data_IF_215414270422
#
_entry.id   IF_215414270422
#
_cell.length_a   1.000
_cell.length_b   1.000
_cell.length_c   1.000
_cell.angle_alpha   90.00
_cell.angle_beta   90.00
_cell.angle_gamma   90.00
#
_symmetry.space_group_name_H-M   'P 1'
#
loop_
_entity.id
_entity.type
_entity.pdbx_description
1 polymer ?
2 water ?
#
# COMPACT_ATOMS: atom_id res chain seq x y z
N UNK A 2 22.14 -31.02 -4.02
CA UNK A 2 22.74 -30.36 -2.89
C UNK A 2 22.74 -28.82 -3.04
N UNK A 3 21.57 -28.33 -3.44
CA UNK A 3 21.33 -26.92 -3.68
C UNK A 3 21.05 -26.23 -2.35
N UNK A 4 21.73 -25.12 -2.12
CA UNK A 4 21.51 -24.41 -0.87
C UNK A 4 20.50 -23.31 -1.11
N UNK A 5 19.49 -23.25 -0.26
CA UNK A 5 18.41 -22.30 -0.42
C UNK A 5 18.13 -21.56 0.89
N UNK A 6 18.10 -20.23 0.82
CA UNK A 6 17.82 -19.43 2.02
C UNK A 6 16.32 -19.23 2.22
N UNK A 7 15.89 -19.26 3.48
CA UNK A 7 14.49 -19.01 3.81
C UNK A 7 14.41 -18.22 5.10
N UNK A 8 13.26 -17.60 5.35
CA UNK A 8 13.06 -16.81 6.56
C UNK A 8 12.86 -17.72 7.77
N UNK A 9 13.80 -17.63 8.70
CA UNK A 9 13.81 -18.49 9.88
C UNK A 9 12.77 -18.10 10.90
N UNK A 10 12.72 -18.82 12.04
CA UNK A 10 13.56 -19.99 12.36
C UNK A 10 13.07 -21.28 11.70
N UNK A 11 13.79 -22.38 11.92
CA UNK A 11 13.28 -23.70 11.57
C UNK A 11 11.86 -23.89 12.09
N UNK A 12 11.02 -24.52 11.29
CA UNK A 12 9.62 -24.66 11.62
C UNK A 12 8.77 -23.42 11.40
N UNK A 13 9.31 -22.43 10.71
CA UNK A 13 8.53 -21.24 10.39
C UNK A 13 7.64 -21.59 9.21
N UNK A 14 6.64 -20.76 8.95
CA UNK A 14 5.83 -20.91 7.75
C UNK A 14 6.64 -20.93 6.46
N UNK A 15 7.61 -20.03 6.35
CA UNK A 15 8.45 -19.97 5.16
C UNK A 15 9.32 -21.23 4.99
N UNK A 16 9.78 -21.78 6.11
CA UNK A 16 10.48 -23.05 6.08
C UNK A 16 9.60 -24.12 5.44
N UNK A 17 8.39 -24.23 5.98
CA UNK A 17 7.38 -25.13 5.46
C UNK A 17 7.10 -24.91 3.97
N UNK A 18 7.12 -23.65 3.53
CA UNK A 18 6.91 -23.38 2.10
C UNK A 18 8.07 -23.96 1.31
N UNK A 19 9.28 -23.71 1.82
CA UNK A 19 10.49 -24.08 1.13
C UNK A 19 10.60 -25.59 1.18
N UNK A 20 10.16 -26.17 2.29
CA UNK A 20 10.22 -27.62 2.46
C UNK A 20 9.41 -28.35 1.40
N UNK A 21 8.25 -27.81 1.07
CA UNK A 21 7.38 -28.42 0.07
C UNK A 21 7.83 -28.09 -1.35
N UNK A 22 8.26 -26.86 -1.56
CA UNK A 22 8.72 -26.42 -2.87
C UNK A 22 10.00 -27.13 -3.28
N UNK A 23 10.89 -27.36 -2.31
CA UNK A 23 12.24 -27.81 -2.62
C UNK A 23 12.70 -28.99 -1.75
N UNK A 24 12.13 -30.18 -1.97
CA UNK A 24 12.45 -31.29 -1.06
C UNK A 24 13.90 -31.78 -1.17
N UNK A 25 14.54 -31.59 -2.33
CA UNK A 25 15.91 -32.08 -2.48
C UNK A 25 17.00 -31.10 -2.03
N UNK A 26 16.62 -30.02 -1.35
CA UNK A 26 17.58 -28.93 -1.17
C UNK A 26 18.04 -28.74 0.27
N UNK A 27 19.19 -28.11 0.41
CA UNK A 27 19.74 -27.75 1.72
C UNK A 27 19.20 -26.38 2.11
N UNK A 28 18.35 -26.33 3.12
CA UNK A 28 17.64 -25.10 3.44
C UNK A 28 18.27 -24.42 4.66
N UNK A 29 18.72 -23.19 4.44
CA UNK A 29 19.42 -22.45 5.47
C UNK A 29 18.59 -21.26 5.93
N UNK A 30 18.37 -21.16 7.24
CA UNK A 30 17.48 -20.14 7.79
C UNK A 30 18.23 -18.84 8.06
N UNK A 31 17.55 -17.71 7.90
CA UNK A 31 18.16 -16.45 8.25
C UNK A 31 17.15 -15.64 9.06
N UNK A 32 17.63 -14.67 9.82
CA UNK A 32 16.87 -14.11 10.94
C UNK A 32 15.77 -13.16 10.48
N UNK A 33 15.97 -12.56 9.32
CA UNK A 33 14.98 -11.61 8.82
C UNK A 33 15.07 -11.55 7.29
N UNK A 34 14.05 -10.98 6.68
CA UNK A 34 13.93 -10.96 5.23
C UNK A 34 15.15 -10.36 4.55
N UNK A 35 15.62 -9.24 5.09
CA UNK A 35 16.78 -8.57 4.56
C UNK A 35 18.00 -9.50 4.51
N UNK A 36 18.20 -10.27 5.59
CA UNK A 36 19.32 -11.21 5.66
C UNK A 36 19.18 -12.41 4.73
N UNK A 37 17.95 -12.91 4.57
CA UNK A 37 17.64 -13.92 3.55
C UNK A 37 18.09 -13.49 2.16
N UNK A 38 17.70 -12.29 1.73
CA UNK A 38 18.09 -11.78 0.42
C UNK A 38 19.60 -11.56 0.29
N UNK A 39 20.21 -10.96 1.31
CA UNK A 39 21.66 -10.81 1.35
C UNK A 39 22.42 -12.13 1.25
N UNK A 40 21.86 -13.19 1.84
CA UNK A 40 22.42 -14.53 1.71
C UNK A 40 22.57 -14.91 0.24
N UNK A 41 21.58 -14.55 -0.57
CA UNK A 41 21.66 -14.81 -2.00
C UNK A 41 22.63 -13.84 -2.69
N UNK A 42 22.57 -12.56 -2.31
CA UNK A 42 23.39 -11.54 -2.93
C UNK A 42 24.87 -11.84 -2.72
N UNK A 43 25.18 -12.37 -1.54
CA UNK A 43 26.54 -12.74 -1.18
C UNK A 43 26.96 -14.13 -1.69
N UNK A 44 26.08 -14.79 -2.43
CA UNK A 44 26.35 -16.10 -3.04
C UNK A 44 26.56 -17.23 -2.05
N UNK A 45 26.01 -17.10 -0.85
CA UNK A 45 25.98 -18.22 0.10
C UNK A 45 24.99 -19.29 -0.37
N UNK A 46 23.92 -18.86 -1.04
CA UNK A 46 22.88 -19.79 -1.45
C UNK A 46 22.52 -19.53 -2.91
N UNK A 47 21.77 -20.43 -3.53
CA UNK A 47 21.45 -20.30 -4.95
C UNK A 47 20.07 -19.68 -5.13
N UNK A 48 19.25 -19.76 -4.10
CA UNK A 48 17.93 -19.16 -4.13
C UNK A 48 17.55 -18.68 -2.75
N UNK A 49 16.69 -17.68 -2.69
CA UNK A 49 16.13 -17.26 -1.41
C UNK A 49 14.61 -17.22 -1.49
N UNK A 50 13.97 -17.60 -0.38
CA UNK A 50 12.51 -17.58 -0.31
C UNK A 50 12.09 -16.63 0.76
N UNK A 51 11.28 -15.65 0.36
CA UNK A 51 10.80 -14.60 1.23
C UNK A 51 9.32 -14.40 1.02
N UNK A 52 8.60 -14.06 2.09
CA UNK A 52 7.20 -13.64 2.02
C UNK A 52 7.04 -12.28 1.34
N UNK A 53 6.06 -12.16 0.46
CA UNK A 53 5.78 -10.87 -0.18
C UNK A 53 4.40 -10.30 0.17
N UNK A 54 3.43 -11.14 0.49
CA UNK A 54 2.11 -10.63 0.81
C UNK A 54 1.42 -11.46 1.87
N UNK A 55 0.75 -10.76 2.77
CA UNK A 55 0.11 -11.35 3.94
C UNK A 55 -1.41 -11.16 3.88
N UNK A 56 -2.14 -12.13 4.41
CA UNK A 56 -3.60 -12.10 4.36
C UNK A 56 -4.18 -10.95 5.17
N UNK A 57 -3.41 -10.48 6.15
CA UNK A 57 -3.91 -9.47 7.07
C UNK A 57 -3.16 -8.15 6.94
N UNK A 58 -1.85 -8.22 7.00
CA UNK A 58 -1.01 -7.03 6.91
C UNK A 58 -0.89 -6.48 5.49
N UNK A 59 -1.06 -7.34 4.48
CA UNK A 59 -0.92 -6.89 3.12
C UNK A 59 0.47 -7.18 2.57
N UNK A 60 0.90 -6.34 1.63
CA UNK A 60 2.23 -6.49 1.05
C UNK A 60 3.30 -6.29 2.13
N UNK A 61 4.34 -7.12 2.09
CA UNK A 61 5.42 -7.04 3.07
C UNK A 61 6.38 -5.91 2.74
N UNK A 62 6.34 -4.84 3.54
CA UNK A 62 7.16 -3.66 3.31
C UNK A 62 8.64 -3.96 3.14
N UNK A 63 9.22 -4.67 4.12
CA UNK A 63 10.63 -5.01 4.10
C UNK A 63 11.11 -5.63 2.79
N UNK A 64 10.34 -6.58 2.28
CA UNK A 64 10.68 -7.29 1.05
C UNK A 64 10.73 -6.36 -0.15
N UNK A 65 9.66 -5.61 -0.35
CA UNK A 65 9.58 -4.70 -1.49
C UNK A 65 10.52 -3.51 -1.38
N UNK A 66 10.68 -2.93 -0.19
CA UNK A 66 11.65 -1.84 -0.02
C UNK A 66 13.07 -2.27 -0.35
N UNK A 67 13.50 -3.39 0.21
CA UNK A 67 14.84 -3.88 -0.09
C UNK A 67 15.02 -4.17 -1.57
N UNK A 68 14.10 -4.92 -2.15
CA UNK A 68 14.18 -5.27 -3.56
C UNK A 68 14.20 -4.04 -4.49
N UNK A 69 13.42 -3.03 -4.15
CA UNK A 69 13.41 -1.79 -4.94
C UNK A 69 14.63 -0.89 -4.69
N UNK A 70 14.85 -0.51 -3.43
CA UNK A 70 15.90 0.44 -3.07
C UNK A 70 17.33 -0.11 -3.20
N UNK A 71 17.52 -1.39 -2.87
CA UNK A 71 18.87 -1.89 -2.63
C UNK A 71 19.34 -2.98 -3.60
N UNK A 72 18.51 -4.00 -3.82
CA UNK A 72 18.91 -5.16 -4.60
C UNK A 72 18.72 -4.96 -6.11
N UNK A 73 19.48 -5.73 -6.88
CA UNK A 73 19.32 -5.79 -8.32
C UNK A 73 19.05 -7.24 -8.73
N UNK A 74 17.96 -7.80 -8.24
CA UNK A 74 17.66 -9.21 -8.47
C UNK A 74 16.17 -9.37 -8.75
N UNK A 75 15.80 -10.48 -9.40
CA UNK A 75 14.41 -10.72 -9.73
C UNK A 75 13.86 -11.99 -9.09
N UNK A 76 12.59 -11.94 -8.73
CA UNK A 76 11.80 -13.14 -8.45
C UNK A 76 11.67 -14.01 -9.70
N UNK A 77 11.94 -15.30 -9.54
CA UNK A 77 11.86 -16.21 -10.67
C UNK A 77 10.74 -17.20 -10.44
N UNK A 78 10.13 -17.14 -9.27
CA UNK A 78 8.92 -17.93 -9.00
C UNK A 78 8.12 -17.34 -7.83
N UNK A 79 6.82 -17.51 -7.92
CA UNK A 79 5.88 -17.15 -6.87
C UNK A 79 5.12 -18.35 -6.36
N UNK A 80 5.03 -18.47 -5.04
CA UNK A 80 4.27 -19.54 -4.40
C UNK A 80 3.10 -19.00 -3.60
N UNK A 81 1.89 -19.49 -3.87
CA UNK A 81 0.72 -19.15 -3.06
C UNK A 81 0.46 -20.22 -2.01
N UNK A 82 0.39 -19.81 -0.76
CA UNK A 82 0.17 -20.79 0.30
C UNK A 82 -1.24 -20.65 0.91
N UNK A 170 7.16 -9.88 7.76
CA UNK A 170 6.99 -11.34 7.79
C UNK A 170 5.53 -11.69 7.48
N UNK A 171 5.31 -12.66 6.60
CA UNK A 171 3.95 -12.85 6.06
C UNK A 171 3.39 -14.27 6.02
N UNK A 172 2.23 -14.40 5.37
CA UNK A 172 1.48 -15.66 5.37
C UNK A 172 0.95 -16.26 4.05
N UNK A 173 0.84 -15.51 2.95
CA UNK A 173 0.19 -16.11 1.78
C UNK A 173 0.93 -16.11 0.42
N UNK A 174 1.56 -15.00 0.01
CA UNK A 174 2.41 -15.04 -1.19
C UNK A 174 3.89 -15.06 -0.85
N UNK A 175 4.63 -15.93 -1.53
CA UNK A 175 6.09 -16.00 -1.36
C UNK A 175 6.83 -15.87 -2.69
N UNK A 176 7.93 -15.12 -2.71
CA UNK A 176 8.79 -15.10 -3.88
C UNK A 176 10.06 -15.92 -3.70
N UNK A 177 10.40 -16.66 -4.75
CA UNK A 177 11.71 -17.28 -4.89
C UNK A 177 12.64 -16.38 -5.69
N UNK A 178 13.72 -15.93 -5.05
CA UNK A 178 14.67 -15.07 -5.72
C UNK A 178 15.83 -15.89 -6.24
N UNK A 179 16.27 -15.60 -7.46
CA UNK A 179 17.41 -16.25 -8.02
C UNK A 179 17.66 -15.77 -9.43
N UNK A 180 18.33 -16.58 -10.24
CA UNK A 180 18.80 -16.09 -11.53
C UNK A 180 18.07 -16.79 -12.65
N UNK A 181 17.67 -18.04 -12.40
CA UNK A 181 16.72 -18.73 -13.28
C UNK A 181 15.71 -19.52 -12.47
N UNK A 182 14.58 -19.85 -13.09
CA UNK A 182 13.53 -20.60 -12.41
C UNK A 182 13.96 -22.03 -12.10
N UNK A 183 13.99 -22.37 -10.81
CA UNK A 183 14.36 -23.70 -10.32
C UNK A 183 13.19 -24.65 -10.44
N UNK A 184 13.47 -25.94 -10.26
CA UNK A 184 12.42 -26.94 -10.26
C UNK A 184 11.69 -26.83 -8.94
N UNK A 185 10.37 -26.63 -9.03
CA UNK A 185 9.53 -26.43 -7.87
C UNK A 185 8.47 -27.51 -7.92
N UNK A 186 8.32 -28.20 -6.80
CA UNK A 186 7.55 -29.43 -6.75
C UNK A 186 6.12 -29.10 -6.35
N UNK A 187 5.60 -28.07 -6.99
CA UNK A 187 4.23 -27.63 -6.79
C UNK A 187 3.55 -27.47 -8.15
N UNK A 188 2.23 -27.32 -8.14
CA UNK A 188 1.42 -27.14 -9.34
C UNK A 188 1.64 -25.76 -9.96
N UNK A 189 2.12 -25.72 -11.20
CA UNK A 189 2.24 -24.46 -11.94
C UNK A 189 0.86 -23.92 -12.32
N UNK A 190 0.63 -22.65 -12.00
CA UNK A 190 -0.69 -22.05 -12.13
C UNK A 190 -0.83 -20.84 -13.06
N UNK A 191 0.28 -20.14 -13.32
CA UNK A 191 0.20 -18.83 -13.99
C UNK A 191 1.58 -18.29 -14.38
N UNK A 192 1.60 -17.38 -15.35
CA UNK A 192 2.79 -16.60 -15.64
C UNK A 192 2.53 -15.12 -15.45
N UNK A 193 3.41 -14.49 -14.67
CA UNK A 193 3.20 -13.11 -14.27
C UNK A 193 4.48 -12.31 -14.32
N UNK A 194 4.32 -11.00 -14.28
CA UNK A 194 5.46 -10.11 -14.10
C UNK A 194 5.11 -9.01 -13.12
N UNK A 195 6.06 -8.69 -12.26
CA UNK A 195 5.88 -7.61 -11.30
C UNK A 195 6.83 -6.48 -11.64
N UNK A 196 6.29 -5.27 -11.65
CA UNK A 196 7.03 -4.07 -12.00
C UNK A 196 6.97 -3.08 -10.86
N UNK A 197 8.07 -2.40 -10.61
CA UNK A 197 8.09 -1.23 -9.75
C UNK A 197 8.22 -0.01 -10.63
N UNK A 198 7.22 0.88 -10.58
CA UNK A 198 7.20 2.06 -11.43
C UNK A 198 7.54 3.32 -10.66
N UNK A 199 8.28 4.21 -11.31
CA UNK A 199 8.36 5.59 -10.84
C UNK A 199 7.80 6.53 -11.90
N UNK A 200 7.09 7.55 -11.44
CA UNK A 200 6.36 8.48 -12.30
C UNK A 200 7.08 9.81 -12.44
N UNK A 201 6.71 10.59 -13.48
CA UNK A 201 7.37 11.88 -13.69
C UNK A 201 7.22 12.86 -12.53
N UNK A 202 8.36 13.39 -12.11
CA UNK A 202 8.48 14.30 -10.95
C UNK A 202 8.04 13.59 -9.66
N UNK A 203 8.04 12.26 -9.70
CA UNK A 203 7.51 11.38 -8.64
C UNK A 203 6.13 11.70 -7.99
N UNK A 204 5.23 12.37 -8.69
CA UNK A 204 3.87 12.56 -8.14
C UNK A 204 2.94 11.46 -8.67
N UNK A 205 2.14 10.86 -7.77
CA UNK A 205 1.21 9.78 -8.07
C UNK A 205 0.19 10.15 -9.16
N UNK A 206 0.00 11.43 -9.42
CA UNK A 206 -0.97 11.89 -10.39
C UNK A 206 -0.97 11.29 -11.79
N UNK A 207 0.15 10.72 -12.22
CA UNK A 207 0.25 10.16 -13.58
C UNK A 207 0.07 8.64 -13.58
N UNK A 208 -0.31 8.06 -12.45
CA UNK A 208 -0.59 6.63 -12.37
C UNK A 208 -1.63 6.12 -13.37
N UNK A 209 -2.72 6.87 -13.53
CA UNK A 209 -3.74 6.53 -14.53
C UNK A 209 -3.15 6.27 -15.91
N UNK A 210 -2.09 6.98 -16.27
CA UNK A 210 -1.38 6.75 -17.54
C UNK A 210 -0.72 5.37 -17.64
N UNK A 211 -0.08 4.94 -16.55
CA UNK A 211 0.56 3.64 -16.50
C UNK A 211 -0.49 2.53 -16.60
N UNK A 212 -1.57 2.69 -15.85
CA UNK A 212 -2.67 1.73 -15.91
C UNK A 212 -3.39 1.71 -17.27
N UNK A 213 -3.61 2.89 -17.85
CA UNK A 213 -4.24 2.96 -19.17
C UNK A 213 -3.40 2.25 -20.24
N UNK A 214 -2.08 2.33 -20.10
CA UNK A 214 -1.15 1.66 -21.02
C UNK A 214 -1.42 0.16 -21.11
N UNK A 215 -1.64 -0.46 -19.96
CA UNK A 215 -1.96 -1.89 -19.95
C UNK A 215 -3.42 -2.18 -20.27
N UNK A 216 -4.32 -1.34 -19.79
CA UNK A 216 -5.77 -1.51 -20.00
C UNK A 216 -6.18 -1.54 -21.47
N UNK A 217 -5.70 -0.60 -22.27
CA UNK A 217 -6.12 -0.57 -23.67
C UNK A 217 -5.66 -1.83 -24.44
N UNK A 218 -4.59 -2.47 -23.98
CA UNK A 218 -4.13 -3.72 -24.61
C UNK A 218 -4.79 -4.97 -24.03
N UNK A 219 -5.70 -4.78 -23.08
CA UNK A 219 -6.32 -5.90 -22.41
C UNK A 219 -5.41 -6.69 -21.48
N UNK A 220 -4.32 -6.08 -21.03
CA UNK A 220 -3.45 -6.73 -20.04
C UNK A 220 -3.97 -6.49 -18.64
N UNK A 221 -4.44 -7.56 -18.00
CA UNK A 221 -5.09 -7.43 -16.69
C UNK A 221 -4.08 -7.25 -15.55
N UNK A 222 -4.24 -6.17 -14.80
CA UNK A 222 -3.50 -5.97 -13.56
C UNK A 222 -4.14 -6.73 -12.39
N UNK A 223 -3.32 -7.42 -11.61
CA UNK A 223 -3.82 -8.24 -10.51
C UNK A 223 -3.45 -7.67 -9.15
N UNK A 224 -2.59 -6.66 -9.14
CA UNK A 224 -2.29 -5.95 -7.90
C UNK A 224 -1.69 -4.57 -8.18
N UNK A 225 -2.07 -3.60 -7.35
CA UNK A 225 -1.44 -2.29 -7.36
C UNK A 225 -1.20 -1.85 -5.93
N UNK A 226 0.08 -1.65 -5.60
CA UNK A 226 0.53 -1.22 -4.28
C UNK A 226 1.50 -0.05 -4.40
N UNK A 227 1.54 0.81 -3.40
CA UNK A 227 2.60 1.80 -3.35
C UNK A 227 3.42 1.71 -2.07
N UNK A 228 4.61 2.27 -2.13
CA UNK A 228 5.55 2.34 -1.02
C UNK A 228 6.18 3.72 -1.09
N UNK A 229 6.47 4.33 0.06
CA UNK A 229 7.21 5.60 0.05
C UNK A 229 8.52 5.50 -0.72
N UNK A 230 8.85 6.52 -1.49
CA UNK A 230 10.16 6.62 -2.15
C UNK A 230 11.29 6.86 -1.15
N UNK A 231 10.94 7.16 0.09
CA UNK A 231 11.90 7.57 1.13
C UNK A 231 12.68 8.82 0.71
N UNK A 232 11.98 9.76 0.08
CA UNK A 232 12.55 11.04 -0.26
C UNK A 232 11.82 12.11 0.55
N UNK A 233 10.63 12.48 0.09
CA UNK A 233 9.73 13.30 0.90
C UNK A 233 8.34 12.68 0.96
N UNK A 234 7.56 13.10 1.94
CA UNK A 234 6.14 12.80 2.02
C UNK A 234 5.39 13.15 0.73
N UNK A 235 4.68 12.16 0.19
CA UNK A 235 3.92 12.36 -1.04
C UNK A 235 4.62 11.86 -2.29
N UNK A 236 5.81 11.32 -2.11
CA UNK A 236 6.53 10.66 -3.19
C UNK A 236 6.61 9.16 -2.95
N UNK A 237 6.26 8.39 -3.97
CA UNK A 237 6.18 6.94 -3.87
C UNK A 237 6.75 6.24 -5.10
N UNK A 238 6.97 4.94 -4.97
CA UNK A 238 7.11 4.06 -6.11
C UNK A 238 5.92 3.09 -6.10
N UNK A 239 5.52 2.64 -7.28
CA UNK A 239 4.31 1.81 -7.41
C UNK A 239 4.61 0.41 -7.92
N UNK A 240 4.15 -0.60 -7.17
CA UNK A 240 4.24 -2.00 -7.58
C UNK A 240 2.99 -2.51 -8.29
N UNK A 241 3.14 -2.92 -9.54
CA UNK A 241 2.03 -3.53 -10.26
C UNK A 241 2.38 -4.95 -10.72
N UNK A 242 1.47 -5.88 -10.47
CA UNK A 242 1.61 -7.23 -11.01
C UNK A 242 0.63 -7.39 -12.15
N UNK A 243 1.07 -8.02 -13.23
CA UNK A 243 0.12 -8.34 -14.29
C UNK A 243 0.40 -9.67 -14.94
N UNK A 244 -0.64 -10.20 -15.55
CA UNK A 244 -0.57 -11.41 -16.36
C UNK A 244 0.47 -11.26 -17.46
N UNK A 245 1.26 -12.32 -17.65
CA UNK A 245 2.31 -12.34 -18.66
C UNK A 245 1.95 -13.41 -19.68
N UNK A 246 0.68 -13.38 -20.06
CA UNK A 246 0.13 -14.33 -21.03
C UNK A 246 0.62 -14.03 -22.44
N UNK A 247 0.79 -12.75 -22.77
CA UNK A 247 1.29 -12.33 -24.08
C UNK A 247 2.57 -11.49 -23.97
N UNK A 248 3.74 -12.11 -24.10
CA UNK A 248 5.00 -11.42 -23.79
C UNK A 248 5.37 -10.31 -24.76
N UNK A 249 4.87 -10.36 -25.99
CA UNK A 249 5.24 -9.33 -26.95
C UNK A 249 4.33 -8.11 -26.79
N UNK A 250 3.09 -8.35 -26.39
CA UNK A 250 2.18 -7.29 -26.01
C UNK A 250 2.70 -6.53 -24.78
N UNK A 251 3.21 -7.28 -23.80
CA UNK A 251 3.88 -6.71 -22.63
C UNK A 251 5.04 -5.80 -23.03
N UNK A 252 5.84 -6.26 -23.99
CA UNK A 252 6.98 -5.49 -24.47
C UNK A 252 6.59 -4.12 -25.05
N UNK A 253 5.52 -4.07 -25.83
CA UNK A 253 5.01 -2.79 -26.32
C UNK A 253 4.50 -1.87 -25.21
N UNK A 254 3.79 -2.44 -24.23
CA UNK A 254 3.38 -1.72 -23.04
C UNK A 254 4.57 -1.01 -22.38
N UNK A 255 5.67 -1.73 -22.17
CA UNK A 255 6.88 -1.13 -21.60
C UNK A 255 7.44 -0.01 -22.48
N UNK A 256 7.46 -0.21 -23.78
CA UNK A 256 7.83 0.86 -24.71
C UNK A 256 6.93 2.09 -24.54
N UNK A 257 5.62 1.86 -24.44
CA UNK A 257 4.69 2.96 -24.20
C UNK A 257 4.92 3.68 -22.87
N UNK A 258 5.12 2.93 -21.78
CA UNK A 258 5.52 3.52 -20.50
C UNK A 258 6.70 4.48 -20.67
N UNK A 259 7.76 3.95 -21.28
CA UNK A 259 8.95 4.74 -21.64
C UNK A 259 8.66 6.03 -22.40
N UNK A 260 7.89 5.93 -23.48
CA UNK A 260 7.48 7.11 -24.24
C UNK A 260 6.70 8.15 -23.42
N UNK A 261 6.04 7.71 -22.36
CA UNK A 261 5.31 8.63 -21.47
C UNK A 261 6.26 9.25 -20.43
N UNK A 262 7.45 8.68 -20.31
CA UNK A 262 8.37 9.09 -19.26
C UNK A 262 8.19 8.37 -17.94
N UNK A 263 7.45 7.26 -17.96
CA UNK A 263 7.35 6.37 -16.81
C UNK A 263 8.45 5.33 -16.85
N UNK A 264 9.19 5.24 -15.75
CA UNK A 264 10.31 4.32 -15.64
C UNK A 264 9.95 3.09 -14.80
N UNK A 265 10.58 1.95 -15.09
CA UNK A 265 10.24 0.72 -14.40
C UNK A 265 11.45 -0.11 -14.01
N UNK A 266 11.32 -0.77 -12.87
CA UNK A 266 12.22 -1.82 -12.46
C UNK A 266 11.48 -3.14 -12.47
N UNK A 267 11.98 -4.12 -13.21
CA UNK A 267 11.37 -5.46 -13.18
C UNK A 267 11.71 -6.17 -11.88
N UNK A 268 10.70 -6.37 -11.04
CA UNK A 268 10.92 -7.07 -9.77
C UNK A 268 10.90 -8.57 -10.00
N UNK A 269 10.29 -9.01 -11.09
CA UNK A 269 10.24 -10.43 -11.42
C UNK A 269 9.45 -10.79 -12.66
N UNK A 270 9.94 -11.80 -13.37
CA UNK A 270 9.15 -12.51 -14.37
C UNK A 270 9.08 -13.96 -13.90
N UNK A 271 7.89 -14.47 -13.61
CA UNK A 271 7.84 -15.72 -12.87
C UNK A 271 6.59 -16.52 -13.16
N UNK A 272 6.70 -17.82 -12.95
CA UNK A 272 5.52 -18.67 -12.90
C UNK A 272 4.97 -18.66 -11.48
N UNK A 273 3.66 -18.84 -11.36
CA UNK A 273 2.98 -18.94 -10.08
C UNK A 273 2.69 -20.40 -9.74
N UNK A 274 3.08 -20.82 -8.55
CA UNK A 274 2.82 -22.19 -8.09
C UNK A 274 1.90 -22.23 -6.87
N UNK A 275 1.06 -23.25 -6.83
CA UNK A 275 0.11 -23.42 -5.76
C UNK A 275 0.52 -24.60 -4.90
N UNK A 276 0.60 -24.37 -3.61
CA UNK A 276 0.88 -25.43 -2.65
C UNK A 276 -0.22 -26.49 -2.65
N UNK B 2 -16.56 18.92 20.52
CA UNK B 2 -15.35 19.70 20.84
C UNK B 2 -14.90 19.85 22.31
N UNK B 3 -15.53 19.17 23.26
CA UNK B 3 -15.11 19.28 24.66
C UNK B 3 -13.93 18.36 24.98
N UNK B 4 -14.16 17.05 24.88
CA UNK B 4 -13.14 16.02 25.14
C UNK B 4 -12.54 15.43 23.86
N UNK B 5 -11.24 15.23 23.87
CA UNK B 5 -10.53 14.71 22.72
C UNK B 5 -9.66 13.50 23.02
N UNK B 6 -9.85 12.43 22.26
CA UNK B 6 -9.03 11.23 22.38
C UNK B 6 -7.81 11.31 21.47
N UNK B 7 -6.67 10.83 21.96
CA UNK B 7 -5.46 10.79 21.16
C UNK B 7 -4.69 9.52 21.48
N UNK B 8 -3.76 9.15 20.62
CA UNK B 8 -2.94 7.98 20.84
C UNK B 8 -1.91 8.31 21.92
N UNK B 9 -2.03 7.61 23.06
CA UNK B 9 -1.18 7.85 24.20
C UNK B 9 0.18 7.23 23.99
N UNK B 10 1.07 7.34 24.98
CA UNK B 10 0.85 8.04 26.25
C UNK B 10 0.99 9.55 26.15
N UNK B 11 0.77 10.23 27.27
CA UNK B 11 1.09 11.64 27.42
C UNK B 11 2.51 11.96 26.91
N UNK B 12 2.63 13.11 26.27
CA UNK B 12 3.88 13.51 25.62
C UNK B 12 4.23 12.81 24.32
N UNK B 13 3.28 12.10 23.73
CA UNK B 13 3.51 11.45 22.44
C UNK B 13 3.41 12.46 21.31
N UNK B 14 3.90 12.07 20.14
CA UNK B 14 3.72 12.88 18.93
C UNK B 14 2.24 13.20 18.71
N UNK B 15 1.38 12.18 18.87
CA UNK B 15 -0.05 12.37 18.68
C UNK B 15 -0.64 13.30 19.72
N UNK B 16 -0.12 13.22 20.94
CA UNK B 16 -0.45 14.17 21.99
C UNK B 16 -0.14 15.60 21.57
N UNK B 17 1.09 15.80 21.10
CA UNK B 17 1.51 17.10 20.58
C UNK B 17 0.57 17.61 19.48
N UNK B 18 0.14 16.71 18.61
CA UNK B 18 -0.75 17.10 17.51
C UNK B 18 -2.12 17.54 18.03
N UNK B 19 -2.64 16.81 19.02
CA UNK B 19 -3.99 17.05 19.50
C UNK B 19 -4.06 18.38 20.25
N UNK B 20 -2.96 18.75 20.90
CA UNK B 20 -2.84 20.06 21.58
C UNK B 20 -3.06 21.24 20.65
N UNK B 21 -2.55 21.14 19.42
CA UNK B 21 -2.60 22.25 18.48
C UNK B 21 -3.99 22.38 17.86
N UNK B 22 -4.64 21.24 17.64
CA UNK B 22 -5.97 21.24 17.02
C UNK B 22 -7.01 21.74 18.01
N UNK B 23 -6.80 21.40 19.29
CA UNK B 23 -7.79 21.64 20.33
C UNK B 23 -7.14 22.16 21.60
N UNK B 24 -6.64 23.41 21.57
CA UNK B 24 -5.86 23.90 22.71
C UNK B 24 -6.69 24.14 23.98
N UNK B 25 -7.98 24.43 23.82
CA UNK B 25 -8.87 24.70 24.96
C UNK B 25 -9.57 23.46 25.53
N UNK B 26 -9.18 22.27 25.09
CA UNK B 26 -10.02 21.10 25.31
C UNK B 26 -9.40 20.08 26.28
N UNK B 27 -10.24 19.18 26.78
CA UNK B 27 -9.79 18.10 27.65
C UNK B 27 -9.33 16.93 26.80
N UNK B 28 -8.04 16.62 26.88
CA UNK B 28 -7.43 15.63 26.00
C UNK B 28 -7.21 14.32 26.76
N UNK B 29 -7.83 13.25 26.28
CA UNK B 29 -7.75 11.97 26.97
C UNK B 29 -6.98 10.94 26.16
N UNK B 30 -5.98 10.30 26.78
CA UNK B 30 -5.14 9.37 26.02
C UNK B 30 -5.73 7.96 25.98
N UNK B 31 -5.49 7.24 24.90
CA UNK B 31 -5.90 5.85 24.81
C UNK B 31 -4.72 5.05 24.26
N UNK B 32 -4.73 3.75 24.49
CA UNK B 32 -3.53 2.92 24.39
C UNK B 32 -3.13 2.56 22.97
N UNK B 33 -4.11 2.54 22.06
CA UNK B 33 -3.83 2.19 20.69
C UNK B 33 -4.87 2.83 19.79
N UNK B 34 -4.58 2.86 18.49
CA UNK B 34 -5.39 3.57 17.51
C UNK B 34 -6.84 3.10 17.54
N UNK B 35 -7.04 1.78 17.60
CA UNK B 35 -8.38 1.21 17.64
C UNK B 35 -9.21 1.76 18.82
N UNK B 36 -8.59 1.81 20.00
CA UNK B 36 -9.28 2.31 21.20
C UNK B 36 -9.51 3.81 21.16
N UNK B 37 -8.57 4.56 20.58
CA UNK B 37 -8.79 5.98 20.29
C UNK B 37 -10.06 6.22 19.48
N UNK B 38 -10.18 5.52 18.36
CA UNK B 38 -11.36 5.62 17.51
C UNK B 38 -12.63 5.09 18.18
N UNK B 39 -12.53 3.95 18.85
CA UNK B 39 -13.66 3.42 19.63
C UNK B 39 -14.18 4.39 20.70
N UNK B 40 -13.27 5.14 21.32
CA UNK B 40 -13.63 6.19 22.27
C UNK B 40 -14.62 7.20 21.69
N UNK B 41 -14.45 7.54 20.42
CA UNK B 41 -15.37 8.45 19.77
C UNK B 41 -16.70 7.74 19.55
N UNK B 42 -16.60 6.50 19.09
CA UNK B 42 -17.77 5.69 18.75
C UNK B 42 -18.66 5.52 19.98
N UNK B 43 -18.03 5.41 21.14
CA UNK B 43 -18.73 5.26 22.42
C UNK B 43 -19.21 6.58 23.02
N UNK B 44 -18.96 7.68 22.31
CA UNK B 44 -19.37 9.02 22.74
C UNK B 44 -18.68 9.49 24.02
N UNK B 45 -17.51 8.92 24.35
CA UNK B 45 -16.69 9.45 25.43
C UNK B 45 -16.01 10.73 25.00
N UNK B 46 -15.69 10.83 23.72
CA UNK B 46 -14.95 11.97 23.23
C UNK B 46 -15.60 12.50 21.99
N UNK B 47 -15.10 13.67 21.61
CA UNK B 47 -15.72 14.50 20.62
C UNK B 47 -15.06 14.44 19.24
N UNK B 48 -13.76 14.20 19.28
CA UNK B 48 -12.89 14.05 18.12
C UNK B 48 -11.83 13.05 18.53
N UNK B 49 -11.24 12.36 17.57
CA UNK B 49 -10.11 11.50 17.88
C UNK B 49 -8.95 11.87 16.97
N UNK B 50 -7.73 11.79 17.50
CA UNK B 50 -6.53 12.11 16.74
C UNK B 50 -5.62 10.88 16.66
N UNK B 51 -5.31 10.49 15.43
CA UNK B 51 -4.49 9.32 15.16
C UNK B 51 -3.47 9.60 14.06
N UNK B 52 -2.30 8.95 14.13
CA UNK B 52 -1.36 8.95 13.00
C UNK B 52 -1.93 8.13 11.85
N UNK B 53 -1.82 8.61 10.62
CA UNK B 53 -2.29 7.81 9.50
C UNK B 53 -1.20 7.42 8.50
N UNK B 54 -0.19 8.26 8.31
CA UNK B 54 0.85 7.95 7.35
C UNK B 54 2.20 8.57 7.69
N UNK B 55 3.27 7.80 7.50
CA UNK B 55 4.62 8.29 7.74
C UNK B 55 5.40 8.30 6.43
N UNK B 56 6.30 9.29 6.28
CA UNK B 56 7.06 9.47 5.06
C UNK B 56 8.03 8.31 4.76
N UNK B 57 8.33 7.50 5.75
CA UNK B 57 9.25 6.38 5.54
C UNK B 57 8.55 5.02 5.61
N UNK B 58 7.77 4.78 6.66
CA UNK B 58 7.04 3.53 6.79
C UNK B 58 5.80 3.42 5.92
N UNK B 59 5.16 4.55 5.61
CA UNK B 59 3.95 4.55 4.82
C UNK B 59 2.67 4.63 5.64
N UNK B 60 1.57 4.18 5.05
CA UNK B 60 0.26 4.20 5.71
C UNK B 60 0.15 3.28 6.92
N UNK B 61 -0.49 3.79 7.96
CA UNK B 61 -0.72 3.00 9.17
C UNK B 61 -1.89 2.05 8.95
N UNK B 62 -1.59 0.77 8.79
CA UNK B 62 -2.59 -0.24 8.50
C UNK B 62 -3.77 -0.22 9.46
N UNK B 63 -3.48 -0.23 10.76
CA UNK B 63 -4.51 -0.21 11.80
C UNK B 63 -5.54 0.90 11.60
N UNK B 64 -5.07 2.09 11.28
CA UNK B 64 -5.96 3.24 11.10
C UNK B 64 -6.94 3.03 9.95
N UNK B 65 -6.41 2.70 8.78
CA UNK B 65 -7.23 2.53 7.59
C UNK B 65 -8.13 1.29 7.60
N UNK B 66 -7.65 0.17 8.12
CA UNK B 66 -8.51 -1.02 8.26
C UNK B 66 -9.72 -0.74 9.17
N UNK B 67 -9.47 -0.15 10.33
CA UNK B 67 -10.58 0.20 11.22
C UNK B 67 -11.55 1.21 10.61
N UNK B 68 -11.03 2.31 10.07
CA UNK B 68 -11.86 3.31 9.40
C UNK B 68 -12.70 2.79 8.24
N UNK B 69 -12.15 1.88 7.44
CA UNK B 69 -12.94 1.31 6.36
C UNK B 69 -13.97 0.30 6.84
N UNK B 70 -13.52 -0.74 7.54
CA UNK B 70 -14.38 -1.87 7.91
C UNK B 70 -15.44 -1.56 8.96
N UNK B 71 -15.07 -0.76 9.96
CA UNK B 71 -15.87 -0.69 11.16
C UNK B 71 -16.44 0.70 11.46
N UNK B 72 -15.64 1.74 11.28
CA UNK B 72 -16.08 3.06 11.71
C UNK B 72 -16.98 3.78 10.71
N UNK B 73 -17.84 4.63 11.25
CA UNK B 73 -18.71 5.52 10.50
C UNK B 73 -18.36 6.91 11.02
N UNK B 74 -17.11 7.28 10.76
CA UNK B 74 -16.53 8.53 11.22
C UNK B 74 -15.66 9.05 10.09
N UNK B 75 -15.42 10.35 10.03
CA UNK B 75 -14.60 10.92 8.95
C UNK B 75 -13.40 11.71 9.45
N UNK B 76 -12.32 11.70 8.67
CA UNK B 76 -11.28 12.71 8.83
C UNK B 76 -11.84 14.11 8.53
N UNK B 77 -11.67 15.03 9.47
CA UNK B 77 -12.19 16.40 9.29
C UNK B 77 -11.08 17.45 9.30
N UNK B 78 -9.87 17.01 9.63
CA UNK B 78 -8.68 17.86 9.53
C UNK B 78 -7.43 17.00 9.51
N UNK B 79 -6.41 17.44 8.79
CA UNK B 79 -5.11 16.77 8.79
C UNK B 79 -4.00 17.70 9.29
N UNK B 80 -3.18 17.20 10.21
CA UNK B 80 -1.99 17.94 10.67
C UNK B 80 -0.73 17.13 10.38
N UNK B 81 0.20 17.73 9.66
CA UNK B 81 1.50 17.11 9.40
C UNK B 81 2.58 17.54 10.38
N UNK B 82 3.19 16.54 11.02
CA UNK B 82 4.25 16.74 12.01
C UNK B 82 5.63 16.31 11.54
N UNK B 83 6.62 17.20 11.68
CA UNK B 83 8.02 16.79 11.55
C UNK B 83 8.44 15.85 12.68
N UNK B 84 9.16 14.79 12.34
CA UNK B 84 9.73 13.88 13.35
C UNK B 84 11.25 13.92 13.23
N UNK B 85 11.94 14.04 14.36
CA UNK B 85 13.40 14.02 14.36
C UNK B 85 13.93 12.80 15.10
N UNK B 170 9.84 8.53 11.87
CA UNK B 170 10.60 9.15 10.75
C UNK B 170 10.04 10.50 10.24
N UNK B 171 10.91 11.22 9.53
CA UNK B 171 10.78 12.66 9.18
C UNK B 171 9.40 13.29 9.27
N UNK B 172 8.45 12.84 8.46
CA UNK B 172 7.12 13.46 8.48
C UNK B 172 5.95 12.49 8.57
N UNK B 173 5.00 12.81 9.43
CA UNK B 173 3.82 11.98 9.63
C UNK B 173 2.55 12.80 9.45
N UNK B 174 1.56 12.18 8.83
CA UNK B 174 0.25 12.79 8.66
C UNK B 174 -0.62 12.27 9.81
N UNK B 175 -1.32 13.18 10.47
CA UNK B 175 -2.26 12.82 11.54
C UNK B 175 -3.63 13.32 11.10
N UNK B 176 -4.64 12.51 11.35
CA UNK B 176 -6.02 12.93 11.13
C UNK B 176 -6.78 13.24 12.40
N UNK B 177 -7.56 14.32 12.35
CA UNK B 177 -8.57 14.57 13.33
C UNK B 177 -9.87 13.95 12.82
N UNK B 178 -10.34 12.96 13.56
CA UNK B 178 -11.59 12.27 13.23
C UNK B 178 -12.75 12.82 14.03
N UNK B 179 -13.88 13.02 13.34
CA UNK B 179 -15.08 13.44 14.01
C UNK B 179 -16.22 13.68 13.03
N UNK B 180 -17.14 14.54 13.43
CA UNK B 180 -18.39 14.70 12.70
C UNK B 180 -18.46 16.13 12.13
N UNK B 181 -17.70 17.05 12.72
CA UNK B 181 -17.68 18.40 12.17
C UNK B 181 -16.27 18.95 11.93
N UNK B 182 -16.18 19.91 11.01
CA UNK B 182 -14.93 20.57 10.69
C UNK B 182 -14.53 21.49 11.82
N UNK B 183 -13.41 21.21 12.49
CA UNK B 183 -13.09 22.17 13.56
C UNK B 183 -12.38 23.41 13.01
N UNK B 184 -12.41 24.50 13.77
CA UNK B 184 -11.68 25.69 13.37
C UNK B 184 -10.22 25.57 13.76
N UNK B 185 -9.33 25.59 12.77
CA UNK B 185 -7.92 25.47 13.03
C UNK B 185 -7.15 26.53 12.26
N UNK B 186 -6.38 27.36 12.96
CA UNK B 186 -5.70 28.45 12.30
C UNK B 186 -4.21 28.20 12.11
N UNK B 187 -3.85 26.96 11.82
CA UNK B 187 -2.46 26.64 11.56
C UNK B 187 -2.25 26.93 10.08
N UNK B 188 -1.02 26.86 9.61
CA UNK B 188 -0.79 27.20 8.22
C UNK B 188 -1.42 26.14 7.33
N UNK B 189 -2.47 26.54 6.60
CA UNK B 189 -3.09 25.68 5.60
C UNK B 189 -2.19 25.48 4.40
N UNK B 190 -2.04 24.22 4.01
CA UNK B 190 -1.13 23.87 2.93
C UNK B 190 -1.86 23.18 1.77
N UNK B 191 -3.05 22.65 2.03
CA UNK B 191 -3.76 21.84 1.02
C UNK B 191 -5.20 21.49 1.39
N UNK B 192 -5.98 21.13 0.38
CA UNK B 192 -7.30 20.55 0.55
C UNK B 192 -7.40 19.18 -0.12
N UNK B 193 -7.86 18.19 0.63
CA UNK B 193 -7.89 16.83 0.08
C UNK B 193 -9.18 16.10 0.40
N UNK B 194 -9.42 15.02 -0.33
CA UNK B 194 -10.50 14.09 -0.02
C UNK B 194 -9.89 12.70 -0.10
N UNK B 195 -10.21 11.87 0.88
CA UNK B 195 -9.72 10.49 0.88
C UNK B 195 -10.87 9.52 0.72
N UNK B 196 -10.68 8.55 -0.16
CA UNK B 196 -11.74 7.61 -0.48
C UNK B 196 -11.24 6.19 -0.25
N UNK B 197 -12.14 5.32 0.17
CA UNK B 197 -11.86 3.90 0.08
C UNK B 197 -12.74 3.29 -1.02
N UNK B 198 -12.11 2.77 -2.07
CA UNK B 198 -12.85 2.21 -3.20
C UNK B 198 -12.79 0.69 -3.20
N UNK B 199 -13.91 0.07 -3.54
CA UNK B 199 -13.94 -1.34 -3.92
C UNK B 199 -14.42 -1.44 -5.36
N UNK B 200 -13.90 -2.40 -6.11
CA UNK B 200 -14.16 -2.47 -7.52
C UNK B 200 -15.20 -3.56 -7.81
N UNK B 201 -15.86 -3.50 -8.99
CA UNK B 201 -16.82 -4.54 -9.36
C UNK B 201 -16.13 -5.88 -9.53
N UNK B 202 -16.68 -6.92 -8.90
CA UNK B 202 -16.07 -8.25 -8.82
C UNK B 202 -14.76 -8.18 -8.03
N UNK B 203 -14.59 -7.09 -7.26
CA UNK B 203 -13.35 -6.80 -6.56
C UNK B 203 -12.08 -7.03 -7.41
N UNK B 204 -12.20 -6.76 -8.71
CA UNK B 204 -11.10 -6.88 -9.65
C UNK B 204 -10.23 -5.63 -9.76
N UNK B 205 -8.92 -5.76 -9.47
CA UNK B 205 -8.00 -4.62 -9.56
C UNK B 205 -7.90 -4.08 -10.97
N UNK B 206 -8.20 -4.94 -11.94
CA UNK B 206 -8.16 -4.58 -13.35
C UNK B 206 -8.97 -3.36 -13.76
N UNK B 207 -9.95 -2.98 -12.94
CA UNK B 207 -10.85 -1.86 -13.28
C UNK B 207 -10.45 -0.60 -12.54
N UNK B 208 -9.30 -0.66 -11.86
CA UNK B 208 -8.74 0.52 -11.19
C UNK B 208 -8.56 1.72 -12.13
N UNK B 209 -8.01 1.45 -13.31
CA UNK B 209 -7.85 2.48 -14.32
C UNK B 209 -9.14 3.27 -14.63
N UNK B 210 -10.28 2.60 -14.63
CA UNK B 210 -11.58 3.28 -14.81
C UNK B 210 -11.85 4.26 -13.69
N UNK B 211 -11.56 3.84 -12.46
CA UNK B 211 -11.75 4.69 -11.30
C UNK B 211 -10.83 5.90 -11.34
N UNK B 212 -9.55 5.68 -11.62
CA UNK B 212 -8.61 6.79 -11.74
C UNK B 212 -8.86 7.72 -12.93
N UNK B 213 -9.26 7.17 -14.08
CA UNK B 213 -9.56 8.00 -15.26
C UNK B 213 -10.67 9.00 -14.98
N UNK B 214 -11.63 8.59 -14.16
CA UNK B 214 -12.76 9.41 -13.76
C UNK B 214 -12.30 10.75 -13.18
N UNK B 215 -11.29 10.69 -12.32
CA UNK B 215 -10.70 11.90 -11.74
C UNK B 215 -9.68 12.54 -12.68
N UNK B 216 -8.92 11.69 -13.36
CA UNK B 216 -7.88 12.15 -14.27
C UNK B 216 -8.40 13.04 -15.40
N UNK B 217 -9.44 12.61 -16.11
CA UNK B 217 -9.92 13.41 -17.23
C UNK B 217 -10.43 14.77 -16.76
N UNK B 218 -10.87 14.86 -15.50
CA UNK B 218 -11.32 16.14 -14.96
C UNK B 218 -10.16 16.97 -14.42
N UNK B 219 -8.95 16.43 -14.52
CA UNK B 219 -7.78 17.10 -13.95
C UNK B 219 -7.72 17.17 -12.43
N UNK B 220 -8.43 16.28 -11.75
CA UNK B 220 -8.31 16.17 -10.30
C UNK B 220 -7.14 15.24 -9.97
N UNK B 221 -6.08 15.80 -9.37
CA UNK B 221 -4.83 15.04 -9.16
C UNK B 221 -4.90 14.04 -8.02
N UNK B 222 -4.51 12.81 -8.34
CA UNK B 222 -4.31 11.75 -7.35
C UNK B 222 -3.00 12.03 -6.62
N UNK B 223 -3.06 12.06 -5.29
CA UNK B 223 -1.86 12.37 -4.51
C UNK B 223 -1.39 11.19 -3.68
N UNK B 224 -2.23 10.16 -3.60
CA UNK B 224 -1.88 8.93 -2.90
C UNK B 224 -2.78 7.77 -3.28
N UNK B 225 -2.21 6.58 -3.37
CA UNK B 225 -2.97 5.36 -3.51
C UNK B 225 -2.33 4.23 -2.74
N UNK B 226 -3.13 3.54 -1.95
CA UNK B 226 -2.64 2.43 -1.16
C UNK B 226 -3.70 1.35 -1.15
N UNK B 227 -3.27 0.11 -1.35
CA UNK B 227 -4.21 -0.99 -1.27
C UNK B 227 -4.12 -1.69 0.08
N UNK B 228 -5.24 -2.25 0.50
CA UNK B 228 -5.36 -2.95 1.78
C UNK B 228 -6.13 -4.22 1.49
N UNK B 229 -5.80 -5.33 2.18
CA UNK B 229 -6.61 -6.54 2.04
C UNK B 229 -8.08 -6.30 2.35
N UNK B 230 -8.96 -6.83 1.50
CA UNK B 230 -10.40 -6.80 1.76
C UNK B 230 -10.78 -7.75 2.89
N UNK B 231 -9.84 -8.59 3.29
CA UNK B 231 -10.06 -9.67 4.24
C UNK B 231 -11.16 -10.62 3.76
N UNK B 232 -11.12 -10.93 2.47
CA UNK B 232 -11.97 -11.97 1.88
C UNK B 232 -11.09 -13.10 1.38
N UNK B 233 -10.54 -12.92 0.17
CA UNK B 233 -9.48 -13.79 -0.32
C UNK B 233 -8.28 -13.00 -0.89
N UNK B 234 -7.15 -13.69 -0.99
CA UNK B 234 -5.98 -13.17 -1.71
C UNK B 234 -6.34 -12.68 -3.10
N UNK B 235 -5.98 -11.44 -3.40
CA UNK B 235 -6.29 -10.83 -4.68
C UNK B 235 -7.52 -9.95 -4.64
N UNK B 236 -8.18 -9.84 -3.49
CA UNK B 236 -9.22 -8.84 -3.30
C UNK B 236 -8.83 -7.77 -2.30
N UNK B 237 -9.01 -6.52 -2.70
CA UNK B 237 -8.54 -5.40 -1.92
C UNK B 237 -9.52 -4.26 -1.93
N UNK B 238 -9.34 -3.34 -0.99
CA UNK B 238 -9.93 -2.02 -1.11
C UNK B 238 -8.78 -1.04 -1.24
N UNK B 239 -9.05 0.07 -1.92
CA UNK B 239 -8.01 1.04 -2.20
C UNK B 239 -8.22 2.36 -1.49
N UNK B 240 -7.17 2.81 -0.80
CA UNK B 240 -7.15 4.15 -0.24
C UNK B 240 -6.59 5.13 -1.25
N UNK B 241 -7.43 6.06 -1.67
CA UNK B 241 -7.03 7.10 -2.59
C UNK B 241 -7.25 8.51 -2.07
N UNK B 242 -6.23 9.36 -2.18
CA UNK B 242 -6.37 10.79 -1.89
C UNK B 242 -6.40 11.58 -3.19
N UNK B 243 -7.24 12.61 -3.23
CA UNK B 243 -7.29 13.54 -4.34
C UNK B 243 -7.31 14.94 -3.80
N UNK B 244 -6.78 15.87 -4.56
CA UNK B 244 -6.93 17.28 -4.23
C UNK B 244 -8.42 17.62 -4.24
N UNK B 245 -8.84 18.39 -3.24
CA UNK B 245 -10.24 18.74 -3.11
C UNK B 245 -10.44 20.26 -3.17
N UNK B 246 -9.70 20.91 -4.07
CA UNK B 246 -9.81 22.34 -4.27
C UNK B 246 -11.10 22.71 -4.99
N UNK B 247 -11.54 21.83 -5.88
CA UNK B 247 -12.78 22.05 -6.62
C UNK B 247 -13.79 21.00 -6.21
N UNK B 248 -14.55 21.31 -5.16
CA UNK B 248 -15.42 20.33 -4.54
C UNK B 248 -16.61 19.94 -5.42
N UNK B 249 -17.01 20.83 -6.32
CA UNK B 249 -18.18 20.55 -7.14
C UNK B 249 -17.80 19.63 -8.31
N UNK B 250 -16.59 19.81 -8.84
CA UNK B 250 -16.04 18.88 -9.82
C UNK B 250 -15.78 17.48 -9.25
N UNK B 251 -15.23 17.43 -8.04
CA UNK B 251 -15.09 16.18 -7.32
C UNK B 251 -16.44 15.47 -7.15
N UNK B 252 -17.49 16.22 -6.84
CA UNK B 252 -18.82 15.65 -6.68
C UNK B 252 -19.32 14.92 -7.93
N UNK B 253 -19.11 15.53 -9.10
CA UNK B 253 -19.42 14.86 -10.36
C UNK B 253 -18.55 13.62 -10.58
N UNK B 254 -17.26 13.73 -10.27
CA UNK B 254 -16.37 12.56 -10.30
C UNK B 254 -16.97 11.37 -9.52
N UNK B 255 -17.39 11.63 -8.29
CA UNK B 255 -18.03 10.60 -7.46
C UNK B 255 -19.31 10.05 -8.06
N UNK B 256 -20.14 10.93 -8.62
CA UNK B 256 -21.32 10.50 -9.37
C UNK B 256 -20.97 9.56 -10.51
N UNK B 257 -19.94 9.89 -11.28
CA UNK B 257 -19.50 8.99 -12.35
C UNK B 257 -19.03 7.62 -11.84
N UNK B 258 -18.27 7.60 -10.75
CA UNK B 258 -17.92 6.32 -10.11
C UNK B 258 -19.16 5.45 -9.89
N UNK B 259 -20.16 6.02 -9.21
CA UNK B 259 -21.45 5.36 -9.02
C UNK B 259 -22.06 4.85 -10.33
N UNK B 260 -22.13 5.71 -11.35
CA UNK B 260 -22.66 5.31 -12.64
C UNK B 260 -21.87 4.16 -13.28
N UNK B 261 -20.60 4.03 -12.93
CA UNK B 261 -19.76 2.94 -13.44
C UNK B 261 -19.93 1.66 -12.60
N UNK B 262 -20.58 1.78 -11.45
CA UNK B 262 -20.69 0.66 -10.54
C UNK B 262 -19.52 0.49 -9.58
N UNK B 263 -18.67 1.50 -9.47
CA UNK B 263 -17.60 1.49 -8.48
C UNK B 263 -18.11 2.06 -7.16
N UNK B 264 -17.91 1.30 -6.07
CA UNK B 264 -18.39 1.76 -4.78
C UNK B 264 -17.27 2.43 -4.01
N UNK B 265 -17.62 3.44 -3.24
CA UNK B 265 -16.63 4.20 -2.49
C UNK B 265 -17.19 4.53 -1.13
N UNK B 266 -16.29 4.61 -0.16
CA UNK B 266 -16.55 5.21 1.14
C UNK B 266 -15.71 6.46 1.28
N UNK B 267 -16.36 7.59 1.57
CA UNK B 267 -15.63 8.82 1.88
C UNK B 267 -15.01 8.75 3.28
N UNK B 268 -13.69 8.68 3.33
CA UNK B 268 -13.01 8.62 4.61
C UNK B 268 -12.86 10.01 5.22
N UNK B 269 -12.88 11.04 4.38
CA UNK B 269 -12.74 12.40 4.86
C UNK B 269 -12.62 13.47 3.79
N UNK B 270 -13.19 14.64 4.08
CA UNK B 270 -12.88 15.88 3.37
C UNK B 270 -12.26 16.86 4.35
N UNK B 271 -11.04 17.31 4.11
CA UNK B 271 -10.32 18.02 5.16
C UNK B 271 -9.31 19.01 4.61
N UNK B 272 -8.97 20.00 5.42
CA UNK B 272 -7.82 20.85 5.15
C UNK B 272 -6.55 20.20 5.70
N UNK B 273 -5.43 20.48 5.05
CA UNK B 273 -4.13 20.02 5.53
C UNK B 273 -3.34 21.16 6.15
N UNK B 274 -2.90 20.96 7.39
CA UNK B 274 -2.09 21.92 8.11
C UNK B 274 -0.72 21.30 8.36
N UNK B 275 0.34 22.10 8.41
CA UNK B 275 1.67 21.52 8.62
C UNK B 275 2.21 21.89 10.00
#
# INVERSE_FOLDING_TARGET
DTMKIAYLGPSGSFTHNVALHAFPAADLLPFENITEVIKAYESKQVCFAIVPVENSIEGSVHETFDYLFHQAKIEAVAEIILPIKQQLMSTSADKTIETIFSHPQAIAQGKQYIRSHYPDVKIEMTASTAYAARFVAEHPEENYAAIAPYAAADEYHLSIIAKDIQEIDENYTRFWVLGDETPTIHLKEEDQKISLALTLPDNLPGALYKALSTFAWRGIDLTKIESRPLKTILGEYFFIIDFENHNEKLVSFALEELTSIGIHYKILGKYAVYRL
DTMKIAYLGPSGSFTHNVALHAFPAADLLPFENITEVIKAYESKQVCFAIVPVENSIEGSVHETFDYLFHQAKIEAVAEIILPIKQQLMSTSADKTIETIFSHPQAIAQGKQYIRSHYPDVKIEMTASTAYAARFVAEHPEENYAAIAPYAAADEYHLSIIAKDIQEIDENYTRFWVLGDETPTIHLKEEDQKISLALTLPDNLPGALYKALSTFAWRGIDLTKIESRPLKTILGEYFFIIDFENHNEKLVSFALEELTSIGIHYKILGKYAVYRL
#
